data_IF_582389859746
#
_entry.id   IF_582389859746
#
_cell.length_a   1.000
_cell.length_b   1.000
_cell.length_c   1.000
_cell.angle_alpha   90.00
_cell.angle_beta   90.00
_cell.angle_gamma   90.00
#
_symmetry.space_group_name_H-M   'P 1'
#
loop_
_entity.id
_entity.type
_entity.pdbx_description
1 polymer ?
#
# COMPACT_ATOMS: atom_id res chain seq x y z
N UNK A 1 -19.76 -20.34 38.33
CA UNK A 1 -18.24 -19.91 37.77
C UNK A 1 -18.26 -18.49 37.11
N UNK A 2 -18.06 -17.20 37.96
CA UNK A 2 -18.08 -16.38 37.52
C UNK A 2 -17.78 -15.94 35.78
N UNK A 3 -19.25 -15.58 35.47
CA UNK A 3 -19.21 -15.05 33.55
C UNK A 3 -17.94 -13.40 33.96
N UNK A 4 -17.70 -13.35 34.36
CA UNK A 4 -17.06 -11.90 34.42
C UNK A 4 -15.20 -11.94 33.98
N UNK A 5 -14.75 -13.33 34.13
CA UNK A 5 -13.29 -14.00 33.88
C UNK A 5 -13.22 -13.69 32.05
N UNK A 6 -14.30 -14.80 31.70
CA UNK A 6 -14.42 -15.05 29.87
C UNK A 6 -14.80 -13.93 29.35
N UNK A 7 -15.34 -12.60 29.54
CA UNK A 7 -15.82 -11.37 29.54
C UNK A 7 -14.58 -10.25 29.33
N UNK A 8 -13.58 -10.56 30.11
CA UNK A 8 -12.75 -9.42 30.42
C UNK A 8 -11.62 -10.08 29.67
N UNK A 9 -11.40 -11.67 29.15
CA UNK A 9 -10.51 -11.87 28.40
C UNK A 9 -11.01 -11.71 26.62
N UNK A 10 -11.70 -11.83 26.47
CA UNK A 10 -12.54 -11.37 25.11
C UNK A 10 -12.42 -10.20 24.84
N UNK A 11 -12.34 -9.42 25.76
CA UNK A 11 -12.27 -7.60 25.61
C UNK A 11 -10.55 -7.44 25.64
N UNK A 12 -9.50 -7.95 26.57
CA UNK A 12 -8.38 -8.00 26.03
C UNK A 12 -7.59 -8.56 24.75
N UNK A 13 -8.52 -9.40 24.28
CA UNK A 13 -8.09 -10.19 22.85
C UNK A 13 -8.64 -8.75 22.29
N UNK A 14 -9.77 -8.66 21.82
CA UNK A 14 -9.91 -7.11 20.98
C UNK A 14 -9.83 -6.19 20.70
N UNK A 15 -9.46 -5.66 21.75
CA UNK A 15 -8.37 -4.76 22.15
C UNK A 15 -6.87 -4.41 21.27
N UNK A 16 -6.27 -6.15 21.74
CA UNK A 16 -4.93 -6.60 21.28
C UNK A 16 -4.83 -6.25 19.53
N UNK A 17 -5.95 -7.27 19.18
CA UNK A 17 -6.30 -7.23 17.61
C UNK A 17 -6.63 -5.65 17.16
N UNK A 18 -6.90 -4.80 17.38
CA UNK A 18 -7.20 -3.31 17.11
C UNK A 18 -5.89 -2.88 17.00
N UNK A 19 -4.58 -2.96 18.45
CA UNK A 19 -3.52 -2.37 18.41
C UNK A 19 -2.97 -3.20 17.24
N UNK A 20 -3.08 -4.15 17.19
CA UNK A 20 -1.89 -5.18 15.68
C UNK A 20 -2.38 -4.25 14.58
N UNK A 21 -3.64 -4.67 14.12
CA UNK A 21 -4.53 -4.34 13.28
C UNK A 21 -3.88 -2.47 12.77
N UNK A 22 -3.97 -1.88 13.61
CA UNK A 22 -2.94 0.06 13.32
C UNK A 22 -1.33 -0.32 13.57
N UNK A 23 -0.50 -1.08 13.81
CA UNK A 23 0.29 -0.91 13.85
C UNK A 23 0.85 -1.80 11.72
N UNK A 24 -0.34 -2.68 11.57
CA UNK A 24 0.01 -3.56 10.58
C UNK A 24 -0.43 -2.46 8.75
N UNK A 25 -1.57 -1.52 9.53
CA UNK A 25 -1.31 -0.14 8.08
C UNK A 25 -0.01 0.68 8.14
N UNK A 26 0.01 0.76 6.73
CA UNK A 26 0.81 2.03 6.69
C UNK A 26 0.92 3.20 7.65
N UNK A 27 1.78 3.81 7.63
CA UNK A 27 1.37 5.22 8.22
C UNK A 27 0.92 6.62 6.38
N UNK A 28 0.43 7.10 6.65
CA UNK A 28 -0.38 8.15 5.55
C UNK A 28 1.60 8.49 4.87
N UNK A 29 2.60 8.67 5.67
CA UNK A 29 3.73 9.40 4.98
C UNK A 29 4.25 7.56 3.33
N UNK A 30 3.99 6.83 4.27
CA UNK A 30 4.22 5.72 3.69
C UNK A 30 3.34 5.13 2.23
N UNK A 31 2.12 5.44 2.91
CA UNK A 31 1.11 5.36 1.99
C UNK A 31 1.60 5.73 0.28
N UNK A 32 1.90 7.11 1.14
CA UNK A 32 2.38 8.69 -0.13
C UNK A 32 3.24 7.94 -1.14
N UNK A 33 4.63 7.17 -0.53
CA UNK A 33 5.36 6.93 -1.13
C UNK A 33 5.62 5.69 -2.00
N UNK A 34 4.72 4.64 -1.64
CA UNK A 34 3.96 3.68 -2.24
C UNK A 34 2.70 4.08 -3.54
N UNK A 35 2.11 5.09 -3.48
CA UNK A 35 1.06 5.65 -4.26
C UNK A 35 1.66 5.90 -5.38
N UNK A 36 2.93 7.15 -4.84
CA UNK A 36 4.15 7.28 -5.85
C UNK A 36 4.56 6.52 -6.76
N UNK A 37 5.27 5.65 -5.78
CA UNK A 37 5.48 4.82 -6.45
C UNK A 37 4.72 3.41 -8.01
N UNK A 38 3.67 3.22 -7.17
CA UNK A 38 2.41 2.59 -8.05
C UNK A 38 2.11 3.26 -8.97
N UNK A 39 1.74 4.74 -9.15
CA UNK A 39 1.61 5.91 -10.08
C UNK A 39 2.48 5.83 -11.06
N UNK A 40 3.67 5.74 -10.94
CA UNK A 40 5.07 5.83 -11.87
C UNK A 40 5.08 4.42 -12.77
N UNK A 41 4.89 3.27 -12.31
CA UNK A 41 4.70 1.37 -12.60
C UNK A 41 4.04 1.34 -13.73
N UNK A 42 2.29 2.24 -13.14
CA UNK A 42 1.18 1.47 -13.85
C UNK A 42 1.47 2.59 -15.15
N UNK A 43 1.76 3.34 -15.51
CA UNK A 43 1.92 4.12 -16.92
C UNK A 43 2.75 3.38 -17.91
N UNK A 44 3.51 2.23 -17.53
CA UNK A 44 3.95 1.71 -18.08
C UNK A 44 2.79 0.73 -19.24
N UNK A 45 2.87 0.77 -20.32
CA UNK A 45 1.94 0.31 -21.20
C UNK A 45 1.81 -1.32 -21.36
N UNK A 46 2.59 -2.15 -20.80
CA UNK A 46 2.79 -3.45 -20.64
C UNK A 46 2.41 -4.27 -19.20
N UNK A 47 2.59 -3.19 -18.06
CA UNK A 47 2.10 -3.89 -16.59
C UNK A 47 0.92 -3.93 -16.37
N UNK A 48 -0.16 -5.22 -16.93
CA UNK A 48 -1.15 -5.55 -16.23
C UNK A 48 -1.37 -6.57 -14.74
N UNK A 49 -0.71 -7.25 -15.28
CA UNK A 49 -0.06 -8.09 -14.09
C UNK A 49 -0.29 -7.72 -12.73
N UNK A 50 -0.59 -7.79 -11.65
CA UNK A 50 0.08 -7.33 -9.88
C UNK A 50 1.19 -7.84 -9.73
N UNK A 51 1.48 -9.21 -9.79
CA UNK A 51 2.91 -9.35 -9.70
C UNK A 51 3.84 -8.98 -9.96
N UNK A 52 3.90 -8.45 -11.75
CA UNK A 52 4.56 -7.63 -12.59
C UNK A 52 4.49 -6.28 -12.10
N UNK A 53 3.65 -5.81 -12.07
CA UNK A 53 3.80 -4.33 -10.91
C UNK A 53 4.49 -4.39 -10.12
N UNK A 54 4.24 -5.05 -8.96
CA UNK A 54 4.81 -5.17 -7.47
C UNK A 54 6.52 -5.22 -7.59
N UNK A 55 6.96 -6.31 -8.29
CA UNK A 55 8.24 -6.72 -9.23
C UNK A 55 9.11 -4.91 -9.70
N UNK A 56 8.20 -4.18 -10.64
CA UNK A 56 8.73 -3.13 -11.16
C UNK A 56 8.81 -1.83 -9.99
N UNK A 57 7.63 -1.92 -8.90
CA UNK A 57 7.51 -1.48 -7.53
C UNK A 57 9.00 -1.38 -7.43
N UNK A 58 9.37 -2.42 -6.65
CA UNK A 58 10.38 -3.31 -6.01
C UNK A 58 11.84 -2.70 -6.93
N UNK A 59 12.22 -2.98 -7.80
CA UNK A 59 12.66 -2.85 -8.84
C UNK A 59 13.26 -0.96 -9.00
N UNK A 60 12.43 -0.25 -9.00
CA UNK A 60 12.32 1.06 -8.80
C UNK A 60 12.55 2.03 -7.56
N UNK A 61 11.80 1.38 -6.77
CA UNK A 61 12.31 2.23 -4.89
C UNK A 61 13.93 1.07 -5.05
N UNK A 62 14.56 0.06 -5.57
CA UNK A 62 15.39 -0.34 -5.30
C UNK A 62 16.45 0.78 -5.60
N UNK A 63 16.69 1.23 -6.69
CA UNK A 63 17.29 2.44 -7.58
C UNK A 63 16.90 3.50 -7.45
N UNK A 64 16.20 4.30 -6.58
CA UNK A 64 15.83 5.39 -6.12
C UNK A 64 16.52 5.68 -4.87
N UNK A 65 17.45 5.14 -4.32
CA UNK A 65 18.23 5.03 -3.01
C UNK A 65 19.72 4.72 -3.75
N UNK A 66 20.28 6.08 -3.09
CA UNK A 66 22.22 5.55 -3.68
C UNK A 66 22.57 4.66 -3.37
N UNK A 67 23.53 4.28 -3.32
CA UNK A 67 24.51 2.99 -3.13
C UNK A 67 25.50 3.10 -1.74
N UNK A 68 25.52 4.43 -1.85
CA UNK A 68 26.12 4.61 -0.34
C UNK A 68 25.19 5.39 0.83
N UNK A 69 23.65 4.93 0.78
CA UNK A 69 22.83 5.35 1.55
C UNK A 69 22.91 4.15 2.83
N UNK A 70 23.08 4.47 3.89
CA UNK A 70 23.29 3.41 5.08
C UNK A 70 22.16 2.64 5.37
N UNK A 71 21.13 3.41 5.23
CA UNK A 71 19.75 2.25 5.59
C UNK A 71 19.00 2.29 4.03
N UNK A 72 19.02 1.79 3.02
CA UNK A 72 18.10 1.50 2.25
C UNK A 72 16.08 0.64 2.41
N UNK A 73 15.78 1.00 2.72
CA UNK A 73 14.43 0.82 2.56
C UNK A 73 14.14 -0.60 2.08
N UNK A 74 13.30 -1.94 3.18
CA UNK A 74 12.98 -2.86 2.18
C UNK A 74 12.01 -2.42 1.67
N UNK A 75 11.34 -3.24 0.33
CA UNK A 75 10.10 -3.22 0.13
C UNK A 75 9.13 -3.70 0.71
N UNK A 76 8.30 -3.23 1.06
CA UNK A 76 6.72 -3.83 1.81
C UNK A 76 5.42 -4.19 0.74
N UNK A 77 5.77 -5.73 0.35
CA UNK A 77 4.65 -6.21 -0.29
C UNK A 77 3.16 -5.73 0.19
N UNK A 78 3.16 -5.63 1.01
CA UNK A 78 1.76 -5.19 1.84
C UNK A 78 1.27 -4.55 1.81
N UNK A 79 2.16 -2.49 1.48
CA UNK A 79 1.74 -1.68 1.60
C UNK A 79 1.63 -1.25 -0.31
N UNK A 80 2.43 -1.67 -1.22
CA UNK A 80 1.72 -2.34 -2.60
C UNK A 80 0.83 -2.33 -2.77
N UNK A 81 0.72 -3.54 -2.17
CA UNK A 81 -1.58 -4.42 -2.26
C UNK A 81 -1.86 -3.72 -1.46
N UNK A 82 -1.85 -2.58 -0.79
CA UNK A 82 -3.01 -1.52 -0.17
C UNK A 82 -2.97 -0.89 -1.28
N UNK A 83 -2.46 -0.17 -2.21
CA UNK A 83 -2.51 0.84 -2.99
C UNK A 83 -3.27 0.06 -4.13
N UNK A 84 -2.60 -1.19 -4.02
CA UNK A 84 -3.30 -1.51 -5.34
C UNK A 84 -4.59 -2.12 -5.63
N UNK A 85 -5.00 -2.42 -4.18
CA UNK A 85 -6.68 -2.45 -3.68
C UNK A 85 -7.56 -1.14 -3.86
N UNK A 86 -6.63 -0.33 -3.60
CA UNK A 86 -7.66 0.96 -3.68
C UNK A 86 -7.64 1.41 -5.15
N UNK A 87 -6.64 1.08 -6.30
CA UNK A 87 -6.75 1.06 -7.89
C UNK A 87 -7.39 0.51 -8.17
N UNK A 88 -7.59 -1.19 -8.05
CA UNK A 88 -8.74 -2.09 -8.22
C UNK A 88 -10.08 -1.37 -7.98
N UNK A 89 -10.60 -0.77 -6.89
CA UNK A 89 -11.70 -0.15 -6.41
C UNK A 89 -12.42 1.11 -7.33
N UNK A 90 -11.45 1.20 -7.82
CA UNK A 90 -12.05 2.69 -8.96
C UNK A 90 -12.62 2.29 -10.30
N UNK A 91 -13.24 2.63 -11.00
CA UNK A 91 -13.98 1.66 -12.14
C UNK A 91 -12.75 1.91 -13.23
N UNK A 92 -12.96 1.34 -14.17
CA UNK A 92 -12.86 1.26 -15.31
C UNK A 92 -12.17 2.39 -16.07
N UNK A 93 -12.67 3.39 -16.17
CA UNK A 93 -12.68 4.46 -16.76
C UNK A 93 -11.51 5.26 -15.90
N UNK A 94 -11.54 5.33 -14.74
CA UNK A 94 -10.41 5.68 -13.78
C UNK A 94 -9.65 5.21 -14.01
N UNK A 95 -9.70 3.67 -13.58
CA UNK A 95 -8.34 2.96 -13.59
C UNK A 95 -7.16 3.06 -15.19
N UNK A 96 -8.48 3.45 -16.87
CA UNK A 96 -7.65 4.02 -17.36
C UNK A 96 -7.22 5.42 -17.71
N UNK A 97 -7.88 6.15 -16.72
CA UNK A 97 -7.67 7.27 -16.54
C UNK A 97 -6.29 7.49 -15.71
N UNK A 98 -5.76 7.06 -15.09
CA UNK A 98 -4.62 6.62 -13.68
C UNK A 98 -3.42 6.28 -14.79
N UNK A 99 -3.53 5.34 -15.31
CA UNK A 99 -3.12 5.00 -16.65
C UNK A 99 -2.28 5.94 -17.74
N UNK A 100 -2.87 6.78 -18.00
CA UNK A 100 -2.73 7.61 -18.72
C UNK A 100 -1.89 8.99 -18.60
N UNK A 101 -2.19 9.24 -17.13
CA UNK A 101 -1.25 10.53 -16.62
C UNK A 101 -0.65 10.41 -14.92
N UNK A 102 0.53 10.35 -14.27
CA UNK A 102 0.60 10.39 -13.32
C UNK A 102 -0.18 11.05 -12.43
N UNK A 103 -0.75 12.63 -12.69
CA UNK A 103 -1.35 13.18 -12.05
C UNK A 103 -2.69 12.86 -11.66
N UNK A 104 -3.37 12.19 -12.75
CA UNK A 104 -4.52 11.95 -12.56
C UNK A 104 -4.80 10.46 -11.62
N UNK A 105 -3.48 9.87 -11.99
CA UNK A 105 -3.16 8.24 -10.84
C UNK A 105 -3.08 8.68 -9.29
N UNK A 106 -2.54 10.56 -9.15
CA UNK A 106 -2.11 10.64 -7.33
C UNK A 106 -3.54 11.28 -6.95
N UNK A 107 -4.32 12.09 -7.94
CA UNK A 107 -5.66 12.25 -7.95
C UNK A 107 -6.27 11.32 -7.11
N UNK A 108 -6.41 10.66 -8.04
CA UNK A 108 -7.39 9.23 -7.96
C UNK A 108 -7.24 8.56 -6.65
N UNK A 109 -5.91 8.50 -6.26
CA UNK A 109 -5.46 7.37 -5.52
C UNK A 109 -5.22 8.37 -3.92
N UNK A 110 -5.69 9.56 -3.76
CA UNK A 110 -5.14 10.74 -2.71
C UNK A 110 -5.58 9.98 -1.58
N UNK A 111 -4.73 9.79 -0.41
CA UNK A 111 -5.11 9.25 0.85
C UNK A 111 -6.55 10.06 1.42
N UNK A 112 -7.79 9.30 1.82
CA UNK A 112 -8.66 9.54 2.67
C UNK A 112 -9.10 9.98 3.68
#
# INVERSE_FOLDING_TARGET
MSLIKPILIVLCISVLSLIAYKIWQPSPAQYEDYRALFCLVIQKDDLTEKDQIFIEMEKVQKHSYPDYALHKPTFKTRFARLVFSQFQDLKLAEQQQARKSLKNCENLLAWK
#
